data_IF_693587688862
#
_entry.id   IF_693587688862
#
_cell.length_a   1.000
_cell.length_b   1.000
_cell.length_c   1.000
_cell.angle_alpha   90.00
_cell.angle_beta   90.00
_cell.angle_gamma   90.00
#
_symmetry.space_group_name_H-M   'P 1'
#
loop_
_entity.id
_entity.type
_entity.pdbx_description
1 polymer ?
#
# COMPACT_ATOMS: atom_id res chain seq x y z
N UNK A 1 -8.84 12.82 3.76
CA UNK A 1 -9.39 11.88 3.02
C UNK A 1 -9.20 10.49 3.84
N UNK A 2 -10.13 10.51 4.88
CA UNK A 2 -10.03 9.01 5.54
C UNK A 2 -10.65 8.46 5.54
N UNK A 3 -11.17 7.45 6.08
CA UNK A 3 -12.41 6.15 6.51
C UNK A 3 -13.66 6.68 6.29
N UNK A 4 -13.38 7.51 7.44
CA UNK A 4 -15.08 7.44 7.74
C UNK A 4 -15.66 8.86 7.08
N UNK A 5 -14.92 9.74 6.11
CA UNK A 5 -15.65 10.63 5.36
C UNK A 5 -16.42 10.46 4.30
N UNK A 6 -17.35 9.82 4.75
CA UNK A 6 -18.10 9.47 3.80
C UNK A 6 -19.20 10.89 4.07
N UNK A 7 -19.57 11.23 4.13
CA UNK A 7 -20.15 12.94 4.25
C UNK A 7 -19.86 13.54 3.30
N UNK A 8 -18.61 13.85 3.20
CA UNK A 8 -17.81 14.64 2.38
C UNK A 8 -17.37 13.65 1.09
N UNK A 9 -17.50 12.73 1.21
CA UNK A 9 -16.65 11.99 -0.23
C UNK A 9 -18.03 10.95 -0.19
N UNK A 10 -19.10 10.96 -0.95
CA UNK A 10 -20.41 9.97 -0.92
C UNK A 10 -19.67 8.45 -1.62
N UNK A 11 -18.51 8.63 -2.30
CA UNK A 11 -18.18 8.00 -2.99
C UNK A 11 -17.17 6.46 -2.30
N UNK A 12 -17.03 7.09 -1.14
CA UNK A 12 -16.61 5.86 -0.46
C UNK A 12 -17.55 4.77 0.21
N UNK A 13 -19.30 5.26 0.26
CA UNK A 13 -19.73 4.32 0.26
C UNK A 13 -20.03 2.76 -0.73
N UNK A 14 -19.63 3.72 -2.49
CA UNK A 14 -19.64 2.48 -2.73
C UNK A 14 -18.22 1.95 -3.08
N UNK A 15 -17.46 2.93 -2.69
CA UNK A 15 -15.98 1.53 -3.09
C UNK A 15 -16.27 0.69 -1.69
N UNK A 16 -16.85 1.20 -0.27
CA UNK A 16 -17.27 0.16 0.86
C UNK A 16 -17.68 -1.00 0.34
N UNK A 17 -18.69 -1.00 -0.52
CA UNK A 17 -19.84 -2.01 -1.00
C UNK A 17 -18.82 -2.55 -1.75
N UNK A 18 -17.84 -2.05 -2.91
CA UNK A 18 -17.34 -2.89 -3.38
C UNK A 18 -16.05 -4.42 -3.06
N UNK A 19 -15.47 -3.50 -2.30
CA UNK A 19 -14.90 -3.97 -0.93
C UNK A 19 -15.38 -5.09 -0.27
N UNK A 20 -16.59 -5.29 0.14
CA UNK A 20 -17.04 -6.37 0.81
C UNK A 20 -17.50 -7.30 -0.20
N UNK A 21 -17.87 -6.88 -1.60
CA UNK A 21 -18.24 -7.80 -2.31
C UNK A 21 -16.55 -8.41 -2.80
N UNK A 22 -15.35 -7.81 -3.36
CA UNK A 22 -14.72 -8.69 -3.87
C UNK A 22 -14.08 -9.51 -2.34
N UNK A 23 -13.99 -9.11 -0.87
CA UNK A 23 -13.68 -9.93 0.05
C UNK A 23 -14.62 -11.34 -0.31
N UNK A 24 -16.23 -11.27 0.09
CA UNK A 24 -16.95 -12.49 0.03
C UNK A 24 -16.76 -13.34 -1.34
N UNK A 25 -16.41 -12.71 -2.33
CA UNK A 25 -16.47 -13.98 -3.09
C UNK A 25 -15.12 -13.97 -3.85
N UNK A 26 -14.05 -13.80 -2.83
CA UNK A 26 -12.56 -13.76 -2.96
C UNK A 26 -12.11 -13.21 -4.09
N UNK A 27 -12.75 -12.38 -4.65
CA UNK A 27 -12.01 -11.79 -5.66
C UNK A 27 -10.64 -11.54 -5.40
N UNK A 28 -9.76 -11.32 -6.12
CA UNK A 28 -8.03 -10.70 -6.01
C UNK A 28 -8.57 -9.00 -5.32
N UNK A 29 -7.38 -8.46 -4.37
CA UNK A 29 -8.24 -7.41 -3.99
C UNK A 29 -6.42 -6.61 -3.10
N UNK A 30 -6.60 -5.26 -3.77
CA UNK A 30 -5.20 -4.74 -3.03
C UNK A 30 -5.79 -3.41 -2.85
N UNK A 31 -5.82 -3.22 -1.93
CA UNK A 31 -6.16 -1.77 -0.57
C UNK A 31 -4.22 -1.20 -0.71
N UNK A 32 -4.23 -0.26 -1.64
CA UNK A 32 -3.40 0.83 -1.34
C UNK A 32 -3.30 1.61 0.11
N UNK A 33 -2.64 2.44 0.96
CA UNK A 33 -3.17 3.06 1.65
C UNK A 33 -4.16 3.49 2.21
N UNK A 34 -5.53 4.31 1.94
CA UNK A 34 -6.71 4.47 2.25
C UNK A 34 -7.77 3.58 1.79
N UNK A 35 -7.08 2.53 0.72
CA UNK A 35 -7.62 1.37 0.08
C UNK A 35 -7.45 0.31 1.39
N UNK A 36 -5.96 0.13 1.91
CA UNK A 36 -5.63 -0.24 3.22
C UNK A 36 -6.45 -0.64 4.30
N UNK A 37 -6.52 0.64 4.25
CA UNK A 37 -7.30 1.46 5.46
C UNK A 37 -9.04 1.02 5.62
N UNK A 38 -9.62 1.14 4.20
CA UNK A 38 -10.98 0.89 4.29
C UNK A 38 -11.10 -0.89 4.60
N UNK A 39 -10.09 -1.60 3.49
CA UNK A 39 -10.28 -2.96 3.97
C UNK A 39 -10.20 -3.12 5.08
N UNK A 40 -9.57 -3.03 6.24
CA UNK A 40 -8.82 -2.86 7.46
C UNK A 40 -10.50 -2.65 8.84
N UNK A 41 -10.78 -1.41 8.21
CA UNK A 41 -11.77 -1.15 9.08
C UNK A 41 -13.48 -1.82 8.46
N UNK A 42 -13.48 -2.58 7.23
CA UNK A 42 -14.30 -3.55 7.21
C UNK A 42 -13.91 -4.51 7.81
N UNK A 43 -12.96 -5.47 7.69
CA UNK A 43 -13.13 -6.86 8.23
C UNK A 43 -12.87 -6.28 10.16
N UNK A 44 -13.14 -5.02 10.78
CA UNK A 44 -13.27 -4.98 11.91
C UNK A 44 -12.08 -4.58 12.52
N UNK A 45 -11.40 -4.07 12.11
CA UNK A 45 -9.93 -3.23 12.07
C UNK A 45 -10.40 -2.07 12.70
N UNK A 46 -9.61 -1.11 13.60
CA UNK A 46 -9.47 0.19 13.91
C UNK A 46 -8.78 1.14 13.14
N UNK A 47 -8.77 2.41 12.43
CA UNK A 47 -7.91 3.29 11.82
C UNK A 47 -7.82 4.85 12.70
N UNK A 48 -6.85 4.77 13.39
CA UNK A 48 -6.99 5.74 14.13
C UNK A 48 -6.27 7.29 13.38
N UNK A 49 -6.99 7.96 13.05
CA UNK A 49 -6.28 9.29 12.38
C UNK A 49 -5.79 10.24 12.76
N UNK A 50 -4.51 10.81 12.68
CA UNK A 50 -3.84 11.28 12.57
C UNK A 50 -3.00 10.39 13.82
N UNK A 51 -2.69 9.21 13.60
CA UNK A 51 -1.53 8.62 14.16
C UNK A 51 -0.57 8.80 14.35
N UNK A 52 0.32 8.84 15.82
CA UNK A 52 1.83 8.53 15.91
C UNK A 52 2.92 7.79 15.45
N UNK A 53 1.58 6.95 14.59
CA UNK A 53 2.57 5.67 13.43
C UNK A 53 2.31 6.68 11.60
N UNK A 54 2.36 7.95 11.77
CA UNK A 54 2.03 8.95 10.73
C UNK A 54 3.59 8.23 10.00
N UNK A 55 3.47 8.68 8.30
CA UNK A 55 5.11 8.32 8.12
C UNK A 55 5.17 9.30 6.76
N UNK A 56 5.79 9.84 6.52
CA UNK A 56 5.85 10.57 4.77
C UNK A 56 7.32 10.85 4.44
N UNK A 57 7.76 10.38 3.28
CA UNK A 57 8.95 9.97 2.83
C UNK A 57 9.36 8.81 1.81
N UNK A 58 10.63 8.41 1.40
CA UNK A 58 11.04 7.31 0.70
C UNK A 58 11.65 6.24 2.56
N UNK A 59 11.10 5.08 3.19
CA UNK A 59 11.38 4.41 4.26
C UNK A 59 11.65 3.20 3.90
N UNK A 60 12.37 2.63 4.95
CA UNK A 60 12.75 1.22 4.97
C UNK A 60 11.17 0.07 5.12
N UNK A 61 10.88 -0.87 5.21
CA UNK A 61 9.80 -1.67 5.14
C UNK A 61 10.43 -2.88 5.41
N UNK A 62 10.21 -3.77 6.29
CA UNK A 62 10.48 -5.37 7.15
C UNK A 62 9.32 -5.86 6.49
N UNK A 63 9.56 -7.10 6.04
CA UNK A 63 8.24 -8.31 6.28
C UNK A 63 8.75 -8.84 7.61
N UNK A 64 7.73 -9.25 7.87
CA UNK A 64 7.70 -10.40 8.90
C UNK A 64 8.05 -12.13 8.51
N UNK A 65 8.31 -13.34 9.22
CA UNK A 65 8.22 -14.18 8.77
C UNK A 65 7.12 -14.88 7.85
N UNK A 66 5.87 -14.51 8.07
CA UNK A 66 4.35 -14.37 7.43
C UNK A 66 4.37 -13.65 6.27
N UNK A 67 5.50 -12.48 6.02
CA UNK A 67 5.42 -11.78 4.60
C UNK A 67 6.55 -12.19 4.00
N UNK A 68 7.61 -13.24 4.13
CA UNK A 68 8.13 -13.67 3.43
C UNK A 68 8.02 -14.99 2.87
N UNK A 69 6.78 -15.74 3.14
CA UNK A 69 6.24 -16.74 2.61
C UNK A 69 4.73 -16.25 2.03
N UNK A 70 4.59 -15.04 1.67
CA UNK A 70 3.08 -14.17 1.23
C UNK A 70 3.52 -14.57 -0.11
N UNK A 71 2.75 -15.16 -0.95
CA UNK A 71 3.01 -14.85 -2.45
C UNK A 71 2.60 -13.26 -3.42
N UNK A 72 2.30 -11.97 -2.83
CA UNK A 72 2.05 -10.98 -2.70
C UNK A 72 4.01 -10.57 -2.24
N UNK A 73 4.44 -11.03 -1.77
CA UNK A 73 6.02 -10.49 -2.06
C UNK A 73 7.19 -11.43 -2.27
N UNK A 74 6.41 -12.53 -2.90
CA UNK A 74 7.18 -13.38 -3.51
C UNK A 74 8.33 -12.83 -4.59
N UNK A 75 9.98 -13.40 -4.32
CA UNK A 75 11.03 -12.86 -4.38
C UNK A 75 11.34 -11.73 -4.19
N UNK A 76 10.76 -10.66 -3.44
CA UNK A 76 10.59 -9.29 -2.37
C UNK A 76 12.09 -9.86 -1.18
N UNK A 77 13.03 -8.72 -0.78
CA UNK A 77 14.40 -8.89 -0.04
C UNK A 77 13.41 -8.43 1.26
N UNK A 78 13.91 -9.33 2.34
CA UNK A 78 12.78 -8.86 3.89
C UNK A 78 13.10 -7.36 4.08
N UNK A 79 13.76 -6.70 3.89
CA UNK A 79 13.96 -5.33 4.12
C UNK A 79 14.17 -4.83 2.43
N UNK A 80 12.91 -3.87 2.64
CA UNK A 80 12.91 -3.19 1.08
C UNK A 80 12.90 -1.48 1.43
N UNK A 81 13.26 -0.64 0.57
CA UNK A 81 12.18 0.79 0.68
C UNK A 81 11.13 1.19 -0.23
N UNK A 82 10.01 1.37 0.83
CA UNK A 82 8.92 2.15 -0.20
C UNK A 82 8.60 3.17 0.04
N UNK A 83 7.54 4.14 -0.64
CA UNK A 83 7.22 5.81 -0.37
C UNK A 83 5.80 5.27 0.50
N UNK A 84 6.24 6.53 1.74
CA UNK A 84 5.19 6.57 2.73
C UNK A 84 4.09 8.20 2.24
N UNK A 85 3.18 8.38 2.58
CA UNK A 85 2.67 9.65 2.46
C UNK A 85 1.27 9.07 3.40
N UNK A 86 0.79 9.01 4.84
CA UNK A 86 0.39 8.76 5.73
C UNK A 86 -0.02 9.36 6.94
N UNK A 87 -1.01 9.94 7.29
CA UNK A 87 -0.98 10.78 8.42
C UNK A 87 -1.97 9.33 9.42
N UNK A 88 -2.61 8.84 8.92
CA UNK A 88 -3.65 7.63 9.82
C UNK A 88 -2.96 6.08 9.48
N UNK A 89 -3.15 5.06 10.34
CA UNK A 89 -2.80 4.14 10.66
C UNK A 89 -4.36 3.11 10.89
N UNK A 90 -3.55 2.23 10.49
CA UNK A 90 -4.65 1.12 10.85
C UNK A 90 -4.00 -0.30 11.50
N UNK A 91 -4.85 -0.54 12.54
CA UNK A 91 -4.58 -1.78 13.42
C UNK A 91 -5.15 -3.45 12.38
N UNK A 92 -4.18 -4.04 12.59
CA UNK A 92 -3.98 -5.55 11.85
C UNK A 92 -5.65 -5.97 12.19
N UNK A 93 -6.40 -6.38 11.25
CA UNK A 93 -7.23 -7.01 11.74
C UNK A 93 -7.27 -8.31 12.77
N UNK A 94 -8.23 -9.02 13.29
CA UNK A 94 -7.81 -9.85 14.24
C UNK A 94 -7.62 -11.03 13.44
N UNK A 95 -8.39 -11.51 12.52
CA UNK A 95 -8.51 -12.20 11.51
C UNK A 95 -7.39 -12.78 10.18
N UNK A 96 -6.94 -11.69 10.26
CA UNK A 96 -5.75 -10.67 9.33
C UNK A 96 -4.16 -11.66 9.57
N UNK A 97 -3.89 -11.39 8.53
CA UNK A 97 -2.06 -11.92 8.76
C UNK A 97 -0.99 -10.90 8.44
N UNK A 98 -0.39 -10.12 9.94
CA UNK A 98 0.44 -9.39 9.55
C UNK A 98 1.67 -9.58 8.36
N UNK A 99 1.99 -8.90 7.48
CA UNK A 99 3.06 -9.58 6.47
C UNK A 99 4.09 -8.01 6.65
N UNK A 100 3.51 -6.98 6.61
CA UNK A 100 5.53 -5.70 7.06
C UNK A 100 4.79 -5.03 7.95
N UNK A 101 5.92 -4.52 8.40
CA UNK A 101 6.04 -3.46 9.29
C UNK A 101 7.22 -2.42 8.87
N UNK A 102 7.15 -0.87 9.60
CA UNK A 102 8.38 -0.20 10.23
C UNK A 102 8.80 0.28 11.53
N UNK A 103 9.76 1.20 11.23
CA UNK A 103 10.56 1.43 12.16
C UNK A 103 8.94 2.31 12.83
N UNK A 104 8.40 2.84 12.76
CA UNK A 104 7.05 3.63 13.17
C UNK A 104 6.30 3.30 13.40
N UNK A 105 5.97 1.95 12.54
CA UNK A 105 4.58 1.50 12.05
C UNK A 105 4.50 0.37 11.92
N UNK A 106 4.30 -0.59 13.06
CA UNK A 106 3.89 -1.75 13.01
C UNK A 106 3.03 -2.21 12.09
N UNK A 107 2.36 -2.09 11.71
CA UNK A 107 1.24 -2.31 10.29
C UNK A 107 1.15 -2.27 9.02
N UNK A 108 2.08 -2.10 7.86
CA UNK A 108 2.65 -2.09 6.88
C UNK A 108 2.27 -2.63 6.19
N UNK A 109 1.51 -3.79 6.05
CA UNK A 109 0.86 -4.84 5.17
C UNK A 109 0.09 -5.92 6.31
N UNK A 110 -0.96 -6.25 5.51
CA UNK A 110 -1.61 -7.56 5.69
C UNK A 110 -2.25 -7.88 4.70
N UNK A 111 -2.71 -9.32 5.04
CA UNK A 111 -3.54 -10.30 4.16
C UNK A 111 -4.46 -10.97 5.36
N UNK A 112 -5.47 -10.96 4.55
CA UNK A 112 -6.60 -11.53 4.72
C UNK A 112 -7.49 -12.36 3.87
N UNK A 113 -8.05 -13.96 4.44
CA UNK A 113 -7.92 -14.43 3.58
C UNK A 113 -7.39 -15.14 2.42
N UNK A 114 -7.47 -15.35 1.27
CA UNK A 114 -6.46 -15.98 0.49
C UNK A 114 -6.37 -14.93 -0.79
N UNK A 115 -7.59 -13.94 -0.97
CA UNK A 115 -6.59 -13.11 -2.10
C UNK A 115 -7.06 -11.13 -1.28
N UNK A 116 -7.35 -11.12 -0.30
CA UNK A 116 -7.44 -9.61 0.01
C UNK A 116 -6.07 -9.37 0.73
N UNK A 117 -5.37 -8.25 0.26
CA UNK A 117 -4.38 -8.01 0.64
C UNK A 117 -4.12 -6.06 1.02
N UNK A 118 -3.89 -5.62 2.23
CA UNK A 118 -3.83 -4.19 2.13
C UNK A 118 -1.98 -3.49 2.62
N UNK A 119 -2.10 -2.49 2.04
CA UNK A 119 -0.47 -2.04 2.45
C UNK A 119 -1.03 0.20 3.10
N UNK A 120 -0.07 0.01 3.79
CA UNK A 120 0.21 1.28 4.31
C UNK A 120 0.64 2.10 3.15
N UNK A 121 1.97 1.35 2.81
CA UNK A 121 2.92 2.10 1.93
C UNK A 121 2.43 2.46 0.51
N UNK A 122 2.99 2.89 -0.24
CA UNK A 122 2.55 3.38 -1.81
C UNK A 122 3.91 2.96 -2.76
N UNK A 123 3.21 1.86 -3.38
CA UNK A 123 4.08 0.98 -4.82
C UNK A 123 3.77 1.32 -5.86
N UNK A 124 3.06 2.46 -6.40
CA UNK A 124 2.57 3.04 -7.36
C UNK A 124 2.78 4.15 -7.60
N UNK A 125 3.83 4.91 -6.75
CA UNK A 125 4.41 6.40 -7.26
C UNK A 125 5.63 6.09 -8.25
N UNK A 126 5.25 7.94 -8.85
CA UNK A 126 6.80 8.15 -9.03
C UNK A 126 6.93 9.53 -8.93
N UNK A 127 7.91 9.52 -9.70
CA UNK A 127 8.91 11.53 -9.30
C UNK A 127 7.59 12.36 -9.59
N UNK A 128 6.72 12.09 -9.95
CA UNK A 128 5.92 13.47 -10.77
C UNK A 128 4.80 13.13 -9.49
N UNK A 129 4.42 12.06 -8.77
CA UNK A 129 3.37 12.21 -7.77
C UNK A 129 4.28 12.38 -6.24
N UNK A 130 5.33 11.91 -6.32
CA UNK A 130 6.09 12.80 -5.11
C UNK A 130 6.22 14.31 -4.84
N UNK A 131 6.60 14.58 -6.45
CA UNK A 131 6.68 15.86 -6.00
C UNK A 131 5.83 16.56 -6.05
N UNK A 132 4.67 16.30 -6.37
CA UNK A 132 3.05 17.02 -6.36
C UNK A 132 2.69 17.05 -5.13
N UNK A 133 2.43 15.63 -4.28
CA UNK A 133 2.29 15.34 -2.76
C UNK A 133 3.00 16.27 -2.34
N UNK A 134 3.83 16.42 -1.95
CA UNK A 134 4.98 17.14 -1.17
C UNK A 134 4.52 18.46 -1.52
N UNK A 135 4.48 19.13 -2.61
CA UNK A 135 3.89 20.92 -2.49
C UNK A 135 2.54 20.78 -2.33
N UNK A 136 1.61 19.69 -2.15
CA UNK A 136 0.19 19.90 -1.90
C UNK A 136 0.15 20.46 -0.69
N UNK A 137 0.54 19.61 0.02
CA UNK A 137 0.44 20.34 1.49
C UNK A 137 1.00 21.03 2.58
N UNK A 138 0.80 22.26 3.27
CA UNK A 138 1.01 23.19 3.63
C UNK A 138 2.41 22.87 4.16
N UNK A 139 2.43 21.62 5.30
CA UNK A 139 3.47 21.33 6.08
C UNK A 139 4.74 20.60 5.55
N UNK A 140 4.26 20.07 4.12
CA UNK A 140 5.50 19.39 3.87
C UNK A 140 6.54 19.93 2.73
N UNK A 141 5.45 21.32 1.80
CA UNK A 141 5.86 22.28 0.95
C UNK A 141 7.20 22.63 1.25
N UNK A 142 7.34 23.14 1.93
CA UNK A 142 8.77 23.56 2.08
C UNK A 142 10.01 23.36 2.13
N UNK A 143 9.42 21.70 2.13
CA UNK A 143 10.46 20.16 2.28
C UNK A 143 10.47 19.74 1.15
N UNK A 144 9.54 19.72 -0.24
CA UNK A 144 9.74 18.97 -1.37
C UNK A 144 10.63 18.60 -2.09
N UNK A 145 11.52 19.47 -2.06
CA UNK A 145 12.46 19.35 -3.23
C UNK A 145 13.58 18.36 -2.21
N UNK A 146 13.79 18.75 -0.98
CA UNK A 146 14.27 17.11 0.04
C UNK A 146 13.34 15.67 -0.19
N UNK A 147 11.99 15.71 -0.12
CA UNK A 147 11.08 14.36 -0.49
C UNK A 147 11.69 14.06 -1.63
N UNK A 148 11.63 14.94 -2.87
CA UNK A 148 12.00 14.49 -4.55
C UNK A 148 13.33 13.78 -4.22
N UNK A 149 14.37 14.46 -3.68
CA UNK A 149 15.67 14.04 -3.82
C UNK A 149 15.70 12.95 -3.13
N UNK A 150 15.53 12.42 -2.10
CA UNK A 150 15.39 10.80 -1.43
C UNK A 150 15.05 10.12 -1.45
N UNK A 151 13.57 9.82 -2.55
CA UNK A 151 12.93 9.05 -3.51
C UNK A 151 13.70 8.83 -4.63
N UNK A 152 14.50 10.31 -5.27
CA UNK A 152 15.32 9.92 -6.47
C UNK A 152 17.10 8.86 -6.30
N UNK A 153 17.09 8.87 -4.77
CA UNK A 153 18.66 8.29 -4.62
C UNK A 153 18.04 6.98 -4.66
N UNK A 154 16.72 6.29 -3.98
CA UNK A 154 16.09 5.21 -3.71
C UNK A 154 15.44 4.73 -5.15
N UNK A 155 15.22 5.27 -5.77
CA UNK A 155 14.33 5.17 -7.15
C UNK A 155 14.24 3.21 -7.56
N UNK A 156 15.44 3.45 -7.59
CA UNK A 156 15.77 1.99 -8.86
C UNK A 156 15.56 0.76 -7.71
N UNK A 157 15.79 0.85 -6.56
CA UNK A 157 15.41 -0.26 -5.64
C UNK A 157 13.82 -0.49 -5.23
N UNK A 158 13.44 0.86 -5.17
CA UNK A 158 12.04 1.24 -4.89
C UNK A 158 11.32 0.57 -6.37
N UNK A 159 11.59 0.91 -7.56
CA UNK A 159 10.86 0.45 -9.15
C UNK A 159 11.16 -1.25 -8.87
N UNK A 160 12.50 -1.55 -8.56
CA UNK A 160 12.04 -3.04 -8.56
C UNK A 160 11.25 -3.65 -7.33
N UNK A 161 11.39 -3.52 -6.78
CA UNK A 161 10.58 -3.93 -4.94
C UNK A 161 8.63 -3.93 -5.74
N UNK A 162 8.54 -2.49 -6.10
CA UNK A 162 7.34 -1.82 -6.66
C UNK A 162 6.79 -2.69 -7.95
N UNK A 163 7.06 -3.14 -8.90
CA UNK A 163 6.76 -3.89 -10.09
C UNK A 163 7.23 -5.22 -9.46
N UNK A 164 7.59 -5.91 -8.84
CA UNK A 164 7.65 -7.44 -8.82
C UNK A 164 6.38 -7.18 -7.88
N UNK A 165 6.14 -6.38 -6.66
CA UNK A 165 5.24 -6.68 -5.90
C UNK A 165 3.70 -6.56 -6.71
N UNK A 166 3.35 -5.48 -7.70
CA UNK A 166 2.35 -5.26 -8.26
C UNK A 166 2.09 -6.55 -9.57
N UNK A 167 3.42 -6.59 -9.74
CA UNK A 167 3.55 -7.96 -10.58
C UNK A 167 2.72 -9.31 -10.47
N UNK A 168 3.30 -9.72 -8.87
CA UNK A 168 2.59 -10.47 -7.79
C UNK A 168 1.18 -10.81 -8.05
N UNK A 169 0.99 -9.90 -7.69
CA UNK A 169 -0.41 -9.22 -7.54
C UNK A 169 -1.60 -9.10 -8.80
N UNK A 170 -0.80 -9.02 -10.10
CA UNK A 170 -1.40 -9.29 -11.16
C UNK A 170 -1.45 -10.97 -11.61
N UNK A 171 -0.14 -11.59 -11.70
CA UNK A 171 -0.30 -12.95 -11.31
C UNK A 171 -1.51 -13.74 -10.53
N UNK A 172 -1.20 -13.44 -9.17
CA UNK A 172 -2.69 -13.91 -8.66
C UNK A 172 -3.87 -13.56 -8.75
N UNK A 173 -4.06 -12.34 -9.86
CA UNK A 173 -5.50 -11.82 -10.32
C UNK A 173 -5.52 -12.63 -11.52
N UNK A 174 -4.90 -13.30 -11.78
CA UNK A 174 -4.98 -14.01 -13.20
C UNK A 174 -4.47 -13.49 -14.73
N UNK A 175 -3.76 -12.32 -14.15
CA UNK A 175 -3.43 -11.62 -15.43
C UNK A 175 -1.87 -12.40 -15.90
N UNK A 176 -1.66 -12.55 -17.34
CA UNK A 176 -0.18 -12.81 -17.54
C UNK A 176 0.60 -11.79 -17.76
N UNK A 177 1.33 -12.02 -16.66
CA UNK A 177 2.74 -10.58 -16.71
C UNK A 177 3.93 -10.82 -17.79
N UNK A 178 3.98 -12.15 -18.30
CA UNK A 178 4.84 -12.75 -19.11
C UNK A 178 4.89 -11.89 -20.09
N UNK A 179 3.94 -11.55 -21.03
CA UNK A 179 3.89 -10.75 -22.13
C UNK A 179 4.76 -9.31 -22.53
N UNK A 180 6.10 -9.64 -22.01
CA UNK A 180 7.06 -8.53 -22.60
C UNK A 180 7.73 -8.72 -24.11
N UNK A 181 7.12 -9.87 -24.69
CA UNK A 181 7.50 -10.51 -26.25
C UNK A 181 6.01 -10.33 -26.91
N UNK A 182 5.45 -9.58 -27.62
CA UNK A 182 4.92 -9.65 -28.89
C UNK A 182 5.83 -9.69 -30.00
N UNK A 183 5.27 -11.05 -29.92
CA UNK A 183 5.47 -11.98 -31.17
C UNK A 183 4.38 -11.65 -31.93
N UNK A 184 4.56 -9.87 -33.21
CA UNK A 184 3.87 -9.67 -34.13
C UNK A 184 3.85 -10.78 -35.51
N UNK A 185 3.17 -10.99 -36.10
CA UNK A 185 2.81 -12.38 -36.91
C UNK A 185 3.64 -11.60 -38.01
#
# INVERSE_FOLDING_TARGET
MGVHDTAEHPFLVEVKAFIRACVRTETPLLGICLGGQLLAVLLGGRVTANSPCGEKGTMEVTLTSAGKEDPLFAGIPHEFVSFQWHNDSFEIPADATLLASSSACAGQAFRFGAMAWGTQFHPEVDRAIVDCWARWEEETAPHATRFLADFVLAEQPYLEVSRRMLGNFLGLAGFDTDNGTEKRP
#
